data_IF_085470772517
#
_entry.id   IF_085470772517
#
_cell.length_a   1.000
_cell.length_b   1.000
_cell.length_c   1.000
_cell.angle_alpha   90.00
_cell.angle_beta   90.00
_cell.angle_gamma   90.00
#
_symmetry.space_group_name_H-M   'P 1'
#
loop_
_entity.id
_entity.type
_entity.pdbx_description
1 polymer ?
#
# COMPACT_ATOMS: atom_id res chain seq x y z
N UNK A 1 5.55 -14.37 -1.39
CA UNK A 1 4.36 -14.77 -2.88
C UNK A 1 3.08 -14.52 -2.31
N UNK A 2 2.16 -13.20 -2.69
CA UNK A 2 1.04 -12.51 -2.35
C UNK A 2 0.20 -13.59 -3.51
N UNK A 3 -0.65 -13.78 -3.22
CA UNK A 3 -1.65 -14.89 -3.70
C UNK A 3 -3.18 -14.13 -3.97
N UNK A 4 -2.57 -13.04 -5.04
CA UNK A 4 -3.95 -11.94 -5.28
C UNK A 4 -4.30 -12.11 -6.48
N UNK A 5 -3.90 -12.54 -8.16
CA UNK A 5 -3.24 -11.78 -9.30
C UNK A 5 -4.37 -13.10 -9.67
N UNK A 6 -5.34 -13.35 -9.64
CA UNK A 6 -6.37 -13.89 -10.38
C UNK A 6 -7.73 -12.99 -10.12
N UNK A 7 -7.95 -11.78 -10.48
CA UNK A 7 -9.01 -10.85 -10.33
C UNK A 7 -9.92 -11.36 -11.17
N UNK A 8 -10.67 -12.16 -10.58
CA UNK A 8 -12.17 -12.90 -10.63
C UNK A 8 -12.89 -11.96 -10.51
N UNK A 9 -13.56 -11.49 -11.11
CA UNK A 9 -15.46 -10.71 -11.09
C UNK A 9 -16.41 -11.43 -11.27
N UNK A 10 -17.21 -11.95 -10.29
CA UNK A 10 -18.57 -12.48 -10.22
C UNK A 10 -19.56 -11.61 -10.15
N UNK A 11 -20.24 -11.55 -11.39
CA UNK A 11 -21.50 -10.94 -11.78
C UNK A 11 -22.89 -11.72 -11.40
N UNK A 12 -23.35 -11.83 -10.65
CA UNK A 12 -24.56 -12.03 -10.01
C UNK A 12 -26.16 -11.15 -10.43
N UNK A 13 -27.08 -11.81 -11.18
CA UNK A 13 -27.89 -10.94 -11.60
C UNK A 13 -28.87 -10.66 -10.18
N UNK A 14 -29.06 -8.88 -10.23
CA UNK A 14 -29.71 -8.75 -8.81
C UNK A 14 -31.42 -9.19 -8.31
N UNK A 15 -32.09 -10.22 -9.64
CA UNK A 15 -32.95 -10.57 -9.54
C UNK A 15 -32.78 -12.37 -10.30
N UNK A 16 -33.81 -13.70 -10.18
CA UNK A 16 -33.84 -13.99 -10.71
C UNK A 16 -34.41 -14.13 -11.70
N UNK A 17 -33.70 -14.64 -13.53
CA UNK A 17 -34.90 -14.62 -14.28
C UNK A 17 -35.18 -15.44 -14.59
N UNK A 18 -36.33 -15.49 -14.19
CA UNK A 18 -37.69 -16.75 -14.96
C UNK A 18 -37.94 -16.57 -16.25
N UNK A 19 -37.58 -17.98 -16.97
CA UNK A 19 -37.66 -17.91 -18.17
C UNK A 19 -38.89 -19.26 -18.73
N UNK A 20 -39.35 -19.16 -20.13
CA UNK A 20 -40.66 -20.35 -20.39
C UNK A 20 -39.65 -21.46 -20.62
N UNK A 21 -39.85 -22.36 -20.56
CA UNK A 21 -39.69 -23.67 -21.25
C UNK A 21 -39.00 -23.23 -22.92
N UNK A 22 -38.06 -23.60 -23.49
CA UNK A 22 -37.42 -23.03 -24.94
C UNK A 22 -36.80 -21.83 -25.13
N UNK A 23 -36.47 -21.42 -23.78
CA UNK A 23 -36.25 -19.30 -23.62
C UNK A 23 -34.52 -19.47 -23.90
N UNK A 24 -34.08 -18.65 -25.01
CA UNK A 24 -32.60 -18.40 -25.53
C UNK A 24 -31.79 -17.32 -24.43
N UNK A 25 -31.36 -17.47 -23.57
CA UNK A 25 -30.45 -16.21 -22.87
C UNK A 25 -29.31 -15.71 -23.03
N UNK A 26 -29.23 -14.82 -23.71
CA UNK A 26 -28.30 -13.90 -24.30
C UNK A 26 -27.44 -13.36 -23.66
N UNK A 27 -26.02 -13.16 -23.23
CA UNK A 27 -25.27 -12.09 -22.07
C UNK A 27 -24.21 -11.65 -23.02
N UNK A 28 -24.39 -10.14 -22.92
CA UNK A 28 -22.95 -9.02 -23.50
C UNK A 28 -22.20 -8.67 -22.61
N UNK A 29 -21.39 -9.08 -22.68
CA UNK A 29 -20.09 -8.34 -21.68
C UNK A 29 -19.80 -6.93 -22.36
N UNK A 30 -19.43 -5.83 -21.99
CA UNK A 30 -18.65 -4.58 -22.64
C UNK A 30 -17.69 -4.16 -21.67
N UNK A 31 -16.95 -4.42 -21.96
CA UNK A 31 -15.22 -3.77 -21.51
C UNK A 31 -15.26 -2.83 -22.53
N UNK A 32 -14.93 -1.62 -21.92
CA UNK A 32 -14.13 -0.33 -22.61
C UNK A 32 -12.61 -0.36 -22.38
N UNK A 33 -11.96 -0.29 -23.47
CA UNK A 33 -10.09 -0.73 -23.07
C UNK A 33 -10.10 0.81 -22.40
N UNK A 34 -9.64 0.23 -21.63
CA UNK A 34 -8.85 1.26 -20.60
C UNK A 34 -7.31 1.83 -21.32
N UNK A 35 -6.50 2.18 -21.38
CA UNK A 35 -5.21 2.64 -21.68
C UNK A 35 -4.01 1.61 -20.92
N UNK A 36 -4.83 0.93 -19.81
CA UNK A 36 -4.04 -0.18 -19.12
C UNK A 36 -3.89 -1.66 -20.44
N UNK A 37 -2.76 -2.40 -20.12
CA UNK A 37 -2.44 -3.45 -21.08
C UNK A 37 -3.62 -4.82 -20.36
N UNK A 38 -4.67 -4.75 -19.57
CA UNK A 38 -5.25 -5.86 -18.73
C UNK A 38 -6.79 -6.03 -20.03
N UNK A 39 -6.80 -7.43 -20.59
CA UNK A 39 -7.87 -7.77 -20.94
C UNK A 39 -7.86 -8.80 -20.16
N UNK A 40 -9.66 -8.90 -20.52
CA UNK A 40 -10.50 -10.60 -19.62
C UNK A 40 -10.21 -11.39 -20.56
N UNK A 41 -9.43 -12.50 -20.05
CA UNK A 41 -8.52 -13.77 -20.49
C UNK A 41 -9.99 -14.76 -20.62
N UNK A 42 -10.64 -15.14 -19.77
CA UNK A 42 -11.18 -16.34 -19.68
C UNK A 42 -13.11 -15.65 -18.85
N UNK A 43 -13.72 -15.99 -19.50
CA UNK A 43 -15.40 -15.94 -19.22
C UNK A 43 -15.80 -17.22 -19.05
N UNK A 44 -16.93 -17.07 -18.12
CA UNK A 44 -18.12 -18.58 -17.65
C UNK A 44 -18.73 -18.26 -17.57
N UNK A 45 -19.96 -18.90 -18.04
CA UNK A 45 -22.17 -18.31 -17.53
C UNK A 45 -21.68 -19.82 -17.16
N UNK A 46 -22.31 -19.66 -16.17
CA UNK A 46 -22.88 -20.96 -15.02
C UNK A 46 -24.67 -20.56 -14.51
N UNK A 47 -25.50 -21.79 -14.80
CA UNK A 47 -26.85 -22.03 -14.09
C UNK A 47 -26.46 -22.66 -12.52
N UNK A 48 -27.12 -21.77 -11.95
CA UNK A 48 -27.08 -22.43 -10.23
C UNK A 48 -28.43 -23.92 -10.30
N UNK A 49 -27.63 -24.67 -9.75
CA UNK A 49 -28.55 -25.87 -9.14
C UNK A 49 -29.27 -25.91 -7.78
N UNK A 50 -28.80 -24.82 -7.18
CA UNK A 50 -29.50 -24.95 -5.52
C UNK A 50 -29.91 -23.42 -4.96
N UNK A 51 -31.63 -23.58 -4.89
CA UNK A 51 -31.89 -22.46 -5.00
C UNK A 51 -31.63 -21.74 -3.43
N UNK A 52 -31.15 -22.62 -2.87
CA UNK A 52 -30.37 -22.20 -1.05
C UNK A 52 -29.37 -21.17 -1.58
N UNK A 53 -28.22 -21.53 -2.47
CA UNK A 53 -27.19 -21.06 -2.28
C UNK A 53 -27.80 -19.69 -3.25
N UNK A 54 -28.22 -19.97 -4.30
CA UNK A 54 -28.52 -18.79 -5.15
C UNK A 54 -29.40 -17.51 -4.13
N UNK A 55 -29.83 -17.94 -3.47
CA UNK A 55 -30.40 -16.84 -2.41
C UNK A 55 -29.33 -16.22 -1.53
N UNK A 56 -28.37 -16.73 -0.65
CA UNK A 56 -27.34 -16.28 -0.58
C UNK A 56 -26.45 -15.17 -0.73
N UNK A 57 -26.30 -15.59 -3.12
CA UNK A 57 -25.76 -14.55 -3.41
C UNK A 57 -26.54 -13.43 -4.11
N UNK A 58 -27.60 -13.44 -3.75
CA UNK A 58 -28.17 -12.40 -3.97
C UNK A 58 -28.63 -11.52 -3.00
N UNK A 59 -27.67 -9.70 -3.16
CA UNK A 59 -27.78 -8.72 -2.11
C UNK A 59 -28.79 -8.34 -1.40
N UNK A 60 -29.06 -8.33 -0.27
CA UNK A 60 -30.25 -7.77 0.07
C UNK A 60 -30.55 -6.34 -0.09
N UNK A 61 -31.78 -6.22 -0.60
CA UNK A 61 -31.81 -5.06 -1.30
C UNK A 61 -32.75 -3.83 -0.09
N UNK A 62 -32.24 -2.68 0.15
CA UNK A 62 -32.43 -1.73 0.86
C UNK A 62 -33.28 -0.59 0.32
N UNK A 63 -34.02 0.11 1.48
CA UNK A 63 -34.78 1.22 0.93
C UNK A 63 -33.89 2.31 1.79
N UNK A 64 -33.75 3.92 0.80
CA UNK A 64 -33.18 4.91 1.74
C UNK A 64 -33.74 5.01 3.04
N UNK A 65 -32.45 5.25 4.04
CA UNK A 65 -33.20 5.72 5.06
C UNK A 65 -33.74 6.65 5.77
N UNK A 66 -34.85 6.61 6.63
CA UNK A 66 -35.63 7.29 7.02
C UNK A 66 -35.24 8.04 8.66
N UNK A 67 -34.78 9.40 7.81
CA UNK A 67 -35.19 10.12 9.63
C UNK A 67 -35.92 11.06 10.20
N UNK A 68 -36.04 11.28 11.73
CA UNK A 68 -37.25 12.07 12.07
C UNK A 68 -36.68 12.22 13.56
N UNK A 69 -36.51 13.34 14.03
CA UNK A 69 -36.17 14.53 14.81
C UNK A 69 -35.38 15.83 14.45
N UNK A 70 -35.39 16.30 15.54
CA UNK A 70 -35.57 16.26 17.30
C UNK A 70 -36.63 15.84 17.83
N UNK A 71 -36.89 14.64 18.37
CA UNK A 71 -37.46 14.77 19.70
C UNK A 71 -37.30 15.43 20.79
N UNK A 72 -37.79 16.08 21.87
CA UNK A 72 -37.01 16.54 23.07
C UNK A 72 -36.88 15.48 24.15
N UNK A 73 -35.86 15.90 24.60
CA UNK A 73 -35.33 14.70 26.26
C UNK A 73 -34.68 15.91 27.04
N UNK A 74 -35.00 15.48 28.04
CA UNK A 74 -34.21 16.19 29.42
C UNK A 74 -33.20 15.70 29.68
N UNK A 75 -32.05 15.09 28.38
CA UNK A 75 -30.52 14.87 29.13
C UNK A 75 -30.47 13.37 28.78
N UNK A 76 -29.24 12.64 28.40
CA UNK A 76 -29.32 11.81 27.74
C UNK A 76 -29.52 10.60 28.12
N UNK A 77 -29.38 10.07 29.50
CA UNK A 77 -29.88 9.45 30.10
C UNK A 77 -31.88 9.09 29.97
N UNK A 78 -32.10 10.47 30.30
CA UNK A 78 -33.29 10.30 29.70
C UNK A 78 -33.99 10.22 28.40
N UNK A 79 -33.48 10.48 27.64
CA UNK A 79 -33.27 10.65 25.99
C UNK A 79 -33.53 8.65 25.77
N UNK A 80 -32.66 8.31 26.09
CA UNK A 80 -32.31 7.12 26.21
C UNK A 80 -32.85 6.37 26.82
N UNK A 81 -33.63 6.36 27.73
CA UNK A 81 -34.62 5.42 28.57
C UNK A 81 -36.14 5.87 27.90
N UNK A 82 -36.30 6.89 27.96
CA UNK A 82 -38.20 7.43 27.47
C UNK A 82 -38.41 6.66 26.03
N UNK A 83 -39.13 6.24 26.34
CA UNK A 83 -40.15 5.60 25.34
C UNK A 83 -40.71 6.52 23.99
N UNK A 84 -40.27 6.43 22.63
CA UNK A 84 -40.96 7.28 21.81
C UNK A 84 -41.83 6.71 20.85
N UNK A 85 -43.08 7.60 20.31
CA UNK A 85 -43.85 6.49 19.44
C UNK A 85 -43.36 6.13 18.70
N UNK A 86 -41.91 6.37 17.80
CA UNK A 86 -41.33 5.22 16.67
C UNK A 86 -41.20 3.92 17.49
N UNK A 87 -40.62 3.88 18.47
CA UNK A 87 -40.49 2.43 19.51
C UNK A 87 -41.41 1.55 19.33
N UNK A 88 -42.91 1.76 19.14
CA UNK A 88 -44.13 1.26 19.36
C UNK A 88 -44.20 1.06 18.14
N UNK A 89 -44.17 1.43 16.83
CA UNK A 89 -44.78 1.31 15.87
C UNK A 89 -44.25 2.60 15.06
N UNK A 90 -43.36 2.18 13.87
CA UNK A 90 -42.98 2.84 12.52
C UNK A 90 -44.15 3.44 11.70
N UNK A 91 -44.69 4.71 11.91
CA UNK A 91 -45.96 5.42 10.90
C UNK A 91 -45.03 6.32 10.06
N UNK A 92 -44.54 6.49 8.67
CA UNK A 92 -43.49 6.93 8.03
C UNK A 92 -44.58 7.96 7.62
N UNK A 93 -46.10 8.75 7.94
CA UNK A 93 -46.83 9.56 7.30
C UNK A 93 -47.22 10.23 8.72
N UNK A 94 -46.98 9.90 10.18
CA UNK A 94 -47.08 10.55 11.16
C UNK A 94 -46.57 11.33 11.41
N UNK A 95 -47.01 12.95 11.99
CA UNK A 95 -46.31 13.66 12.64
C UNK A 95 -45.92 13.29 14.33
N UNK A 96 -44.98 14.29 14.57
CA UNK A 96 -44.69 14.02 16.02
C UNK A 96 -44.38 15.47 16.49
N UNK A 97 -44.54 15.92 17.88
CA UNK A 97 -43.57 17.38 18.40
C UNK A 97 -42.33 17.19 18.44
N UNK A 98 -41.56 17.79 17.97
CA UNK A 98 -40.25 17.76 17.60
C UNK A 98 -39.69 18.92 18.72
N UNK A 99 -38.59 19.13 18.93
CA UNK A 99 -38.24 20.48 20.37
C UNK A 99 -38.74 21.91 19.92
N UNK A 100 -38.78 22.09 18.41
CA UNK A 100 -39.19 23.59 18.33
C UNK A 100 -40.19 23.33 17.40
N UNK A 101 -40.98 22.64 16.56
CA UNK A 101 -41.44 22.41 15.35
C UNK A 101 -41.84 20.93 15.32
N UNK A 102 -43.06 20.80 14.56
CA UNK A 102 -43.58 19.69 14.24
C UNK A 102 -42.43 18.84 13.08
N UNK A 103 -42.20 17.55 13.37
CA UNK A 103 -41.40 16.86 12.65
C UNK A 103 -42.05 15.33 12.27
N UNK A 104 -41.23 15.23 10.77
CA UNK A 104 -41.92 13.95 10.55
C UNK A 104 -40.50 13.10 9.69
N UNK A 105 -40.93 12.06 9.17
CA UNK A 105 -39.89 11.13 8.51
C UNK A 105 -39.45 11.83 7.52
N UNK A 106 -37.92 11.80 7.22
CA UNK A 106 -37.76 12.42 5.81
C UNK A 106 -36.64 11.14 5.27
N UNK A 107 -37.19 11.34 3.95
CA UNK A 107 -36.19 10.26 3.52
C UNK A 107 -34.60 11.21 3.00
N UNK A 108 -33.53 10.01 3.28
CA UNK A 108 -32.26 10.95 3.22
C UNK A 108 -31.86 9.59 2.47
N UNK A 109 -31.73 9.85 0.82
CA UNK A 109 -30.94 9.20 -0.23
C UNK A 109 -29.41 9.69 -0.52
N UNK A 110 -28.86 10.05 0.27
CA UNK A 110 -27.98 10.69 0.72
C UNK A 110 -26.94 9.73 2.25
N UNK A 111 -27.36 9.08 2.44
CA UNK A 111 -26.90 7.94 3.57
C UNK A 111 -27.13 7.09 2.75
N UNK A 112 -25.57 7.07 2.09
CA UNK A 112 -24.86 5.51 1.96
C UNK A 112 -24.09 4.52 3.21
N UNK A 113 -24.29 3.83 3.00
CA UNK A 113 -23.74 2.99 3.98
C UNK A 113 -22.82 2.60 4.02
N UNK A 114 -21.30 2.57 5.43
CA UNK A 114 -20.11 2.87 5.54
C UNK A 114 -19.66 3.90 5.61
N UNK A 115 -20.51 5.08 5.27
CA UNK A 115 -20.42 6.58 4.98
C UNK A 115 -20.88 7.14 6.81
N UNK A 116 -19.62 8.14 6.94
CA UNK A 116 -19.99 8.95 8.31
C UNK A 116 -21.25 10.01 7.89
N UNK A 117 -22.65 10.25 8.68
CA UNK A 117 -23.35 11.11 7.59
C UNK A 117 -23.64 11.86 8.87
N UNK A 118 -24.18 13.01 8.40
CA UNK A 118 -24.31 14.32 10.04
C UNK A 118 -25.78 14.29 9.63
N UNK A 119 -26.32 13.98 11.23
CA UNK A 119 -27.85 14.08 11.29
C UNK A 119 -28.16 15.74 11.53
N UNK A 120 -27.53 16.54 12.49
CA UNK A 120 -27.42 17.55 12.68
C UNK A 120 -26.11 18.72 13.12
N UNK A 121 -26.08 19.48 12.63
CA UNK A 121 -24.96 20.67 12.90
C UNK A 121 -24.83 20.89 14.10
N UNK A 122 -26.09 21.15 14.88
CA UNK A 122 -26.17 22.22 15.57
C UNK A 122 -27.39 22.19 16.61
N UNK A 123 -27.95 21.65 18.13
CA UNK A 123 -28.73 22.03 18.73
C UNK A 123 -28.65 22.93 19.63
N UNK A 124 -28.77 24.15 19.49
CA UNK A 124 -28.69 25.08 20.92
C UNK A 124 -29.42 24.82 21.79
N UNK A 125 -28.57 24.43 22.77
CA UNK A 125 -28.53 23.82 24.06
C UNK A 125 -29.27 23.02 24.20
N UNK A 126 -30.11 22.10 23.71
CA UNK A 126 -31.15 21.05 23.54
C UNK A 126 -30.75 19.67 23.50
N UNK A 127 -31.08 18.83 24.71
CA UNK A 127 -30.48 17.68 24.03
C UNK A 127 -31.77 17.07 23.25
N UNK A 128 -31.56 16.40 22.16
CA UNK A 128 -31.87 15.87 20.61
C UNK A 128 -32.05 14.30 20.50
N UNK A 129 -33.89 13.36 20.69
CA UNK A 129 -33.49 12.29 20.36
C UNK A 129 -33.92 12.08 18.75
N UNK A 130 -33.29 11.32 17.61
CA UNK A 130 -33.41 11.07 16.78
C UNK A 130 -33.74 9.42 16.38
N UNK A 131 -34.53 9.18 15.33
CA UNK A 131 -34.60 7.71 14.83
C UNK A 131 -34.46 7.85 13.30
N UNK A 132 -33.40 6.73 13.54
CA UNK A 132 -33.31 6.40 11.82
C UNK A 132 -34.28 4.85 11.31
N UNK A 133 -34.71 4.97 10.58
CA UNK A 133 -35.59 3.53 10.01
C UNK A 133 -35.10 3.74 8.52
N UNK A 134 -34.89 1.79 8.34
CA UNK A 134 -34.86 1.15 7.25
C UNK A 134 -35.32 -0.32 7.38
N UNK A 135 -35.79 -0.43 6.05
CA UNK A 135 -36.58 -1.36 5.47
C UNK A 135 -35.45 -2.43 4.73
N UNK A 136 -35.19 -3.48 5.19
CA UNK A 136 -34.38 -4.47 4.45
C UNK A 136 -35.55 -5.33 3.88
N UNK A 137 -34.93 -5.99 2.42
CA UNK A 137 -35.39 -7.23 1.64
C UNK A 137 -34.77 -8.31 1.89
N UNK A 138 -34.37 -9.43 2.39
CA UNK A 138 -33.72 -10.27 2.51
C UNK A 138 -34.46 -11.49 1.37
N UNK A 139 -33.12 -12.05 0.56
CA UNK A 139 -33.56 -12.91 -0.47
C UNK A 139 -33.96 -14.47 0.66
N UNK A 140 -32.88 -14.66 0.72
CA UNK A 140 -32.76 -15.80 1.93
C UNK A 140 -32.61 -15.42 3.53
N UNK A 141 -33.49 -15.92 4.57
CA UNK A 141 -32.51 -15.63 5.87
C UNK A 141 -31.13 -16.26 6.14
N UNK A 142 -30.64 -15.12 7.12
CA UNK A 142 -29.03 -15.08 7.28
C UNK A 142 -28.70 -14.27 8.46
N UNK A 143 -27.43 -14.65 9.19
CA UNK A 143 -26.87 -14.22 9.85
C UNK A 143 -25.88 -12.98 9.76
N UNK A 144 -26.23 -11.65 9.89
CA UNK A 144 -25.30 -10.89 9.21
C UNK A 144 -24.51 -10.36 10.55
N UNK A 145 -23.19 -9.85 10.47
CA UNK A 145 -22.86 -9.50 11.04
C UNK A 145 -22.78 -7.45 10.84
N UNK A 146 -23.14 -6.62 11.68
CA UNK A 146 -23.44 -5.21 11.52
C UNK A 146 -22.01 -4.36 12.57
N UNK A 147 -22.27 -3.12 11.97
CA UNK A 147 -21.56 -2.27 12.72
C UNK A 147 -22.73 -1.37 12.69
N UNK A 148 -22.64 -0.24 13.61
CA UNK A 148 -23.23 1.09 13.83
C UNK A 148 -22.64 1.81 14.81
N UNK A 149 -22.23 3.15 14.82
CA UNK A 149 -21.79 4.32 15.39
C UNK A 149 -22.81 5.71 15.01
N UNK A 150 -23.32 5.87 16.43
CA UNK A 150 -23.95 7.38 16.41
C UNK A 150 -22.57 8.08 17.99
N UNK A 151 -22.72 9.59 17.85
CA UNK A 151 -21.72 10.13 19.03
C UNK A 151 -24.09 11.25 19.65
N UNK A 152 -24.07 10.98 20.84
CA UNK A 152 -23.03 10.28 21.81
C UNK A 152 -23.71 8.75 21.94
N UNK A 153 -25.24 8.62 22.44
CA UNK A 153 -25.84 7.29 22.79
C UNK A 153 -26.26 6.65 21.92
N UNK A 154 -26.78 5.40 21.67
CA UNK A 154 -27.89 4.93 20.42
C UNK A 154 -28.35 3.76 20.76
N UNK A 155 -29.73 3.27 20.46
CA UNK A 155 -30.21 2.18 20.73
C UNK A 155 -30.42 1.29 18.66
N UNK A 156 -30.28 0.04 18.92
CA UNK A 156 -30.87 -0.34 17.47
C UNK A 156 -31.77 -2.03 17.74
N UNK A 157 -33.16 -1.59 17.23
CA UNK A 157 -33.94 -2.72 17.15
C UNK A 157 -33.89 -3.19 15.68
N UNK A 158 -34.14 -4.80 15.37
CA UNK A 158 -34.24 -5.64 14.34
C UNK A 158 -35.85 -6.24 14.51
N UNK A 159 -36.49 -6.03 13.48
CA UNK A 159 -37.92 -6.19 13.64
C UNK A 159 -38.27 -6.42 15.12
N UNK A 160 -38.58 -4.96 15.66
CA UNK A 160 -39.35 -5.19 16.70
C UNK A 160 -38.15 -5.55 18.54
N UNK A 161 -37.19 -6.00 18.03
CA UNK A 161 -36.28 -6.42 19.22
C UNK A 161 -35.09 -6.19 19.24
N UNK A 162 -35.04 -5.22 20.53
CA UNK A 162 -33.64 -4.87 21.04
C UNK A 162 -32.31 -5.19 20.26
N UNK A 163 -31.22 -5.04 19.54
CA UNK A 163 -30.14 -5.99 19.18
C UNK A 163 -29.02 -5.34 19.93
N UNK A 164 -29.08 -4.15 19.99
CA UNK A 164 -27.68 -3.85 20.57
C UNK A 164 -28.21 -2.14 21.26
N UNK A 165 -27.63 -1.69 22.53
CA UNK A 165 -27.62 -0.92 23.29
C UNK A 165 -26.27 0.18 23.97
N UNK A 166 -26.11 0.85 23.66
CA UNK A 166 -24.85 2.04 23.80
C UNK A 166 -25.22 3.16 24.69
N UNK A 167 -25.43 2.70 25.82
CA UNK A 167 -25.56 3.55 26.97
C UNK A 167 -24.09 4.91 27.33
N UNK A 168 -23.00 4.28 26.62
CA UNK A 168 -21.81 5.51 27.57
C UNK A 168 -21.17 5.56 25.80
N UNK A 169 -20.73 6.56 26.02
CA UNK A 169 -20.33 7.67 24.73
C UNK A 169 -18.87 6.49 24.39
N UNK A 170 -19.05 6.46 23.30
CA UNK A 170 -17.61 5.76 22.44
C UNK A 170 -16.43 6.64 22.28
N UNK A 171 -15.52 7.01 22.49
CA UNK A 171 -14.53 7.63 21.63
C UNK A 171 -14.01 6.88 20.01
N UNK A 172 -13.40 8.47 19.61
CA UNK A 172 -13.19 7.51 17.93
C UNK A 172 -12.24 7.11 17.78
N UNK A 173 -11.53 6.01 18.81
CA UNK A 173 -10.66 5.15 18.83
C UNK A 173 -11.36 3.66 19.03
N UNK A 174 -12.47 3.67 19.91
CA UNK A 174 -13.30 2.49 20.19
C UNK A 174 -13.89 2.45 18.89
N UNK A 175 -13.64 2.62 17.72
CA UNK A 175 -14.28 1.83 16.61
C UNK A 175 -16.30 1.94 16.88
N UNK A 176 -16.76 1.36 15.30
CA UNK A 176 -18.11 1.23 15.31
C UNK A 176 -18.42 0.13 16.38
N UNK A 177 -19.09 0.32 17.33
CA UNK A 177 -20.02 -0.81 17.97
C UNK A 177 -20.52 -2.24 16.87
N UNK A 178 -19.90 -2.99 17.01
CA UNK A 178 -20.17 -4.67 16.59
C UNK A 178 -21.24 -5.55 16.96
N UNK A 179 -22.15 -5.95 16.17
CA UNK A 179 -23.30 -6.69 16.77
C UNK A 179 -24.01 -7.53 15.52
N UNK A 180 -24.27 -8.98 15.89
CA UNK A 180 -24.87 -9.90 15.11
C UNK A 180 -26.26 -9.82 14.94
N UNK A 181 -26.97 -9.86 13.84
CA UNK A 181 -28.65 -10.41 13.86
C UNK A 181 -29.42 -11.27 12.78
N UNK A 182 -29.98 -11.92 13.03
CA UNK A 182 -30.58 -13.12 12.61
C UNK A 182 -31.56 -12.22 11.84
N UNK A 183 -31.55 -12.16 10.46
CA UNK A 183 -32.41 -11.53 9.28
C UNK A 183 -33.43 -12.86 8.78
N UNK A 184 -34.42 -12.52 8.99
CA UNK A 184 -35.65 -13.12 8.20
C UNK A 184 -35.66 -12.93 6.87
N UNK A 185 -36.10 -14.19 6.27
CA UNK A 185 -36.66 -14.57 4.49
C UNK A 185 -37.59 -13.03 4.16
N UNK A 186 -37.26 -12.44 3.68
CA UNK A 186 -38.76 -11.03 3.18
C UNK A 186 -37.85 -9.63 3.83
N UNK A 187 -39.37 -8.96 4.25
CA UNK A 187 -38.97 -7.74 4.80
C UNK A 187 -38.76 -7.75 6.16
N UNK A 188 -37.15 -7.32 6.48
CA UNK A 188 -36.59 -6.84 7.97
C UNK A 188 -36.91 -5.21 8.24
N UNK A 189 -36.88 -4.84 9.33
CA UNK A 189 -37.17 -3.32 9.68
C UNK A 189 -35.66 -3.10 10.77
N UNK A 190 -35.10 -2.41 10.49
CA UNK A 190 -33.91 -1.53 11.15
C UNK A 190 -34.42 -0.04 11.64
N UNK A 191 -34.71 -0.09 13.49
CA UNK A 191 -34.66 1.48 13.71
C UNK A 191 -33.51 1.20 14.92
N UNK A 192 -33.17 3.34 14.44
CA UNK A 192 -32.49 3.23 15.34
C UNK A 192 -32.86 3.96 15.81
N UNK A 193 -32.24 4.57 16.93
CA UNK A 193 -32.18 5.53 18.43
C UNK A 193 -30.91 6.00 18.58
N UNK A 194 -31.12 7.47 18.43
CA UNK A 194 -29.66 8.38 18.90
C UNK A 194 -30.22 9.65 19.71
N UNK A 195 -29.37 9.25 20.50
CA UNK A 195 -29.65 10.60 21.57
C UNK A 195 -28.12 11.33 21.78
N UNK A 196 -28.52 12.32 21.03
CA UNK A 196 -27.48 13.75 21.31
C UNK A 196 -27.17 14.29 22.24
N UNK A 197 -26.43 14.67 22.57
CA UNK A 197 -26.44 15.76 23.81
C UNK A 197 -26.27 17.47 23.56
N UNK A 198 -25.26 17.72 22.77
CA UNK A 198 -25.19 18.86 21.95
C UNK A 198 -24.05 18.71 20.84
N UNK A 199 -24.34 20.30 19.71
CA UNK A 199 -23.39 20.00 19.15
C UNK A 199 -23.67 18.62 17.63
N UNK A 200 -22.95 18.59 16.63
CA UNK A 200 -22.75 17.76 15.75
C UNK A 200 -23.03 16.68 16.29
N UNK A 201 -24.40 15.71 15.38
CA UNK A 201 -24.14 14.56 15.27
C UNK A 201 -24.12 13.52 14.27
N UNK A 202 -23.20 12.43 14.38
CA UNK A 202 -23.20 12.22 13.11
C UNK A 202 -23.57 10.47 13.42
N UNK A 203 -23.89 9.73 12.26
CA UNK A 203 -24.74 8.67 11.71
C UNK A 203 -23.73 7.54 10.93
N UNK A 204 -23.08 6.42 11.55
CA UNK A 204 -22.85 5.47 10.58
C UNK A 204 -23.21 4.67 10.63
N UNK A 205 -23.44 3.62 9.81
CA UNK A 205 -24.15 2.04 9.73
C UNK A 205 -23.50 1.46 8.80
N UNK A 206 -22.93 0.27 8.80
CA UNK A 206 -22.29 -0.89 7.84
C UNK A 206 -22.53 -1.31 6.24
N UNK A 207 -21.67 -1.30 5.68
CA UNK A 207 -21.79 -0.98 4.08
C UNK A 207 -21.82 -2.98 3.76
N UNK A 208 -21.17 -3.52 4.70
CA UNK A 208 -21.11 -4.88 3.90
C UNK A 208 -21.95 -6.20 5.16
N UNK A 209 -23.37 -6.27 4.56
CA UNK A 209 -24.14 -7.21 5.03
C UNK A 209 -23.95 -8.63 5.04
N UNK A 210 -22.20 -8.73 5.38
CA UNK A 210 -21.18 -10.21 5.13
C UNK A 210 -21.99 -11.07 6.27
N UNK A 211 -22.08 -11.66 6.19
CA UNK A 211 -22.89 -13.04 6.96
C UNK A 211 -21.75 -13.75 7.85
N UNK A 212 -22.19 -13.59 9.32
CA UNK A 212 -21.11 -14.10 10.39
C UNK A 212 -20.53 -15.37 9.98
N UNK A 213 -21.28 -16.10 9.37
CA UNK A 213 -20.68 -17.84 8.88
C UNK A 213 -20.02 -17.39 7.14
N UNK A 214 -20.24 -16.08 6.67
CA UNK A 214 -19.77 -16.00 5.84
C UNK A 214 -18.99 -16.87 4.52
N UNK A 215 -20.41 -17.08 3.44
CA UNK A 215 -19.93 -18.15 2.38
C UNK A 215 -19.31 -17.12 1.24
N UNK A 216 -17.95 -16.13 1.09
CA UNK A 216 -17.78 -15.57 0.49
C UNK A 216 -18.73 -15.38 -1.42
N UNK A 217 -19.34 -14.38 -1.47
CA UNK A 217 -19.75 -14.80 -3.17
C UNK A 217 -19.01 -15.42 -3.97
N UNK A 218 -17.90 -15.46 -4.29
CA UNK A 218 -17.38 -16.01 -5.51
C UNK A 218 -16.73 -17.94 -5.24
N UNK A 219 -16.70 -17.76 -3.53
CA UNK A 219 -17.44 -19.37 -2.72
C UNK A 219 -18.46 -20.06 -3.13
N UNK A 220 -19.79 -19.28 -2.83
CA UNK A 220 -20.96 -19.51 -2.92
C UNK A 220 -21.32 -19.74 -4.06
N UNK A 221 -20.58 -18.90 -5.79
CA UNK A 221 -21.00 -19.59 -6.93
C UNK A 221 -20.52 -20.56 -7.64
N UNK A 222 -18.83 -20.85 -7.24
CA UNK A 222 -18.32 -22.06 -6.87
C UNK A 222 -19.60 -23.55 -6.36
N UNK A 223 -19.94 -23.57 -5.42
CA UNK A 223 -20.68 -23.95 -4.94
C UNK A 223 -21.90 -24.12 -5.47
N UNK A 224 -22.48 -23.52 -6.17
CA UNK A 224 -23.91 -23.39 -7.09
C UNK A 224 -23.86 -23.51 -8.29
N UNK A 225 -23.02 -23.70 -8.91
CA UNK A 225 -22.33 -23.37 -10.18
C UNK A 225 -22.07 -25.16 -10.83
N UNK A 226 -21.05 -26.12 -9.81
CA UNK A 226 -20.78 -27.06 -10.57
C UNK A 226 -21.26 -28.95 -9.69
N UNK A 227 -21.31 -29.54 -10.13
CA UNK A 227 -21.68 -31.04 -9.00
C UNK A 227 -20.43 -31.84 -8.81
N UNK A 228 -19.66 -31.19 -9.18
CA UNK A 228 -17.75 -31.52 -8.84
C UNK A 228 -17.20 -29.66 -8.51
N UNK A 229 -17.56 -29.50 -7.19
CA UNK A 229 -16.79 -28.39 -6.65
C UNK A 229 -15.11 -27.84 -6.52
N UNK A 230 -14.87 -29.42 -6.37
CA UNK A 230 -13.37 -29.71 -6.23
C UNK A 230 -12.32 -29.78 -7.67
N UNK A 231 -12.66 -29.68 -8.45
CA UNK A 231 -12.16 -29.35 -10.11
C UNK A 231 -11.33 -28.35 -9.89
N UNK A 232 -11.05 -27.30 -10.85
CA UNK A 232 -10.52 -26.35 -11.19
C UNK A 232 -10.31 -25.14 -9.82
N UNK A 233 -11.36 -25.48 -9.14
CA UNK A 233 -11.40 -24.54 -7.88
C UNK A 233 -11.67 -25.17 -6.62
N UNK A 234 -10.73 -25.99 -6.81
CA UNK A 234 -10.16 -26.73 -5.60
C UNK A 234 -9.48 -26.04 -4.42
N UNK A 235 -8.06 -24.98 -4.88
CA UNK A 235 -8.00 -24.66 -4.34
C UNK A 235 -8.36 -22.98 -3.43
N UNK A 236 -8.89 -22.67 -3.87
CA UNK A 236 -10.04 -21.38 -3.75
C UNK A 236 -11.05 -21.82 -2.21
N UNK A 237 -11.53 -23.33 -2.59
CA UNK A 237 -12.44 -23.73 -1.63
C UNK A 237 -11.88 -24.26 -0.19
N UNK A 238 -10.83 -24.41 -0.32
CA UNK A 238 -9.98 -25.00 0.59
C UNK A 238 -8.98 -24.25 0.96
N UNK A 239 -9.07 -22.80 0.73
CA UNK A 239 -8.17 -22.10 1.21
C UNK A 239 -9.57 -21.34 1.99
N UNK A 240 -10.88 -21.35 1.64
CA UNK A 240 -11.91 -20.59 1.97
C UNK A 240 -11.94 -21.58 3.46
N UNK A 241 -12.16 -22.82 3.58
CA UNK A 241 -12.59 -23.57 4.56
C UNK A 241 -11.39 -23.78 5.46
N UNK A 242 -10.47 -23.47 5.31
CA UNK A 242 -9.37 -23.52 6.14
C UNK A 242 -8.80 -21.99 6.64
N UNK A 243 -9.68 -21.10 6.41
CA UNK A 243 -9.13 -20.10 7.36
C UNK A 243 -10.98 -19.79 8.33
N UNK A 244 -11.81 -19.92 7.29
CA UNK A 244 -13.43 -19.26 7.92
C UNK A 244 -13.82 -20.70 9.12
N UNK A 245 -13.70 -21.59 8.18
CA UNK A 245 -14.51 -22.97 9.16
C UNK A 245 -13.85 -23.65 9.84
N UNK A 246 -12.26 -23.85 9.94
CA UNK A 246 -11.78 -24.80 10.50
C UNK A 246 -10.68 -23.89 11.62
N UNK A 247 -11.32 -24.30 12.75
CA UNK A 247 -10.70 -23.15 14.44
C UNK A 247 -9.56 -23.83 14.35
N UNK A 248 -8.66 -25.11 14.37
CA UNK A 248 -7.17 -24.94 14.22
C UNK A 248 -6.44 -24.68 13.14
N UNK A 249 -7.03 -24.32 11.85
CA UNK A 249 -6.05 -24.01 10.72
C UNK A 249 -6.15 -22.18 10.73
N UNK A 250 -7.29 -21.66 11.67
CA UNK A 250 -7.65 -20.09 11.70
C UNK A 250 -6.86 -19.53 12.27
N UNK A 251 -6.25 -20.00 13.54
CA UNK A 251 -5.41 -19.06 14.54
C UNK A 251 -4.22 -19.72 13.74
N UNK A 252 -3.63 -20.34 13.21
CA UNK A 252 -2.89 -20.79 12.30
C UNK A 252 -2.60 -19.98 11.59
N UNK A 253 -3.24 -19.11 10.07
CA UNK A 253 -3.56 -18.32 9.31
C UNK A 253 -3.17 -17.15 9.85
N UNK A 254 -4.01 -16.65 11.20
CA UNK A 254 -3.99 -15.43 11.74
C UNK A 254 -2.44 -14.80 12.69
N UNK A 255 -1.68 -16.01 12.98
CA UNK A 255 -0.38 -15.85 13.48
C UNK A 255 0.71 -16.00 12.63
N UNK A 256 0.95 -16.73 11.03
CA UNK A 256 1.55 -16.15 10.09
C UNK A 256 1.18 -15.26 9.61
N UNK A 257 -0.13 -14.43 9.24
CA UNK A 257 -0.31 -12.82 9.16
C UNK A 257 0.55 -11.93 9.46
N UNK A 258 0.21 -12.56 11.24
CA UNK A 258 1.16 -11.57 11.86
C UNK A 258 2.18 -11.58 11.81
N UNK A 259 3.23 -12.77 11.50
CA UNK A 259 4.13 -13.01 11.88
C UNK A 259 4.90 -12.38 10.53
N UNK A 260 3.85 -12.11 9.04
CA UNK A 260 4.39 -11.76 8.27
C UNK A 260 4.09 -10.64 8.07
N UNK A 261 3.79 -9.23 9.04
CA UNK A 261 3.57 -8.26 9.85
C UNK A 261 4.98 -7.59 10.12
N UNK A 262 5.14 -8.31 11.50
CA UNK A 262 6.40 -8.38 12.18
C UNK A 262 7.34 -8.43 11.43
N UNK A 263 7.52 -9.15 10.25
CA UNK A 263 8.90 -9.60 9.38
C UNK A 263 8.93 -8.13 9.39
N UNK A 264 8.03 -7.62 8.21
CA UNK A 264 7.98 -6.66 6.99
C UNK A 264 8.38 -5.28 8.11
N UNK A 265 8.16 -4.88 9.57
CA UNK A 265 8.25 -3.89 10.26
C UNK A 265 10.21 -4.65 10.54
N UNK A 266 10.51 -5.36 10.97
CA UNK A 266 11.75 -5.93 11.25
C UNK A 266 13.02 -5.52 9.88
N UNK A 267 12.80 -5.72 8.43
CA UNK A 267 12.64 -5.89 7.17
C UNK A 267 13.09 -4.34 7.50
N UNK A 268 12.36 -3.57 7.49
CA UNK A 268 12.02 -1.79 7.70
C UNK A 268 13.00 -1.38 8.44
N UNK A 269 13.42 -1.68 9.43
CA UNK A 269 14.76 -1.12 10.69
C UNK A 269 16.05 -1.26 10.09
N UNK A 270 15.95 -2.93 9.36
CA UNK A 270 17.34 -3.02 9.00
C UNK A 270 18.09 -1.89 7.91
N UNK A 271 18.72 -1.24 8.39
CA UNK A 271 19.42 -0.13 7.77
C UNK A 271 20.06 -0.44 6.54
N UNK A 272 19.34 0.15 5.27
CA UNK A 272 19.70 -0.23 3.94
C UNK A 272 20.91 1.14 3.37
N UNK A 273 21.79 0.78 2.88
CA UNK A 273 22.87 1.84 1.84
C UNK A 273 22.25 1.62 0.53
N UNK A 274 22.31 2.61 -0.38
CA UNK A 274 22.14 2.64 -2.01
C UNK A 274 23.68 1.94 -2.37
N UNK A 275 23.67 1.46 -3.03
CA UNK A 275 24.52 0.71 -3.88
C UNK A 275 24.29 0.58 -5.50
N UNK A 276 25.70 1.08 -6.03
CA UNK A 276 26.01 1.24 -7.56
C UNK A 276 25.87 -0.17 -8.13
N UNK A 277 24.83 -1.05 -8.34
CA UNK A 277 24.48 -2.14 -9.18
C UNK A 277 24.44 -1.98 -10.72
N UNK A 278 25.43 -3.00 -11.48
CA UNK A 278 25.17 -2.82 -13.17
C UNK A 278 23.69 -3.21 -13.45
N UNK A 279 23.04 -2.12 -14.73
CA UNK A 279 21.75 -2.66 -14.94
C UNK A 279 21.98 -3.85 -15.97
N UNK A 280 21.29 -4.90 -15.45
CA UNK A 280 20.97 -5.88 -16.78
C UNK A 280 21.26 -5.87 -18.28
N UNK A 281 21.04 -4.59 -18.45
CA UNK A 281 21.05 -4.25 -19.61
C UNK A 281 21.60 -2.74 -19.47
N UNK A 282 22.93 -2.78 -20.17
CA UNK A 282 23.21 -1.32 -20.14
C UNK A 282 23.19 -1.05 -21.12
N UNK A 283 22.32 0.22 -20.61
CA UNK A 283 21.98 2.07 -21.54
C UNK A 283 22.73 2.48 -22.84
N UNK A 284 22.24 2.06 -23.63
CA UNK A 284 22.81 2.93 -25.05
C UNK A 284 23.64 4.38 -24.55
N UNK A 285 25.15 4.57 -25.29
CA UNK A 285 25.59 5.56 -24.63
C UNK A 285 25.76 6.10 -26.25
N UNK A 286 25.85 7.64 -26.53
CA UNK A 286 26.00 8.33 -27.24
C UNK A 286 26.58 9.49 -27.36
N UNK A 287 28.10 10.21 -28.12
CA UNK A 287 27.97 11.17 -28.48
C UNK A 287 27.26 12.96 -28.38
N UNK A 288 27.89 13.26 -28.16
CA UNK A 288 26.38 14.40 -27.65
C UNK A 288 27.36 15.19 -28.43
N UNK A 289 26.84 16.14 -29.79
CA UNK A 289 26.51 16.82 -30.30
C UNK A 289 27.31 18.58 -29.90
N UNK A 290 27.97 18.69 -29.66
CA UNK A 290 28.73 20.21 -28.86
C UNK A 290 27.91 19.64 -27.14
N UNK A 291 27.76 18.86 -26.84
CA UNK A 291 27.63 18.29 -25.18
C UNK A 291 25.93 18.72 -25.44
N UNK A 292 25.14 18.91 -26.28
CA UNK A 292 23.64 18.99 -26.15
C UNK A 292 22.72 17.32 -25.85
N UNK A 293 22.41 17.48 -25.05
CA UNK A 293 22.05 16.47 -24.57
C UNK A 293 20.36 15.73 -25.72
N UNK A 294 20.09 16.14 -26.02
CA UNK A 294 19.13 15.84 -27.02
C UNK A 294 19.59 15.81 -28.48
N UNK A 295 20.96 16.27 -28.39
CA UNK A 295 21.41 15.73 -29.70
C UNK A 295 22.34 15.10 -30.18
N UNK A 296 21.70 13.60 -30.09
CA UNK A 296 22.47 12.56 -29.92
C UNK A 296 23.57 12.35 -31.50
N UNK A 297 24.79 12.19 -31.43
CA UNK A 297 25.21 11.69 -32.57
C UNK A 297 25.71 9.64 -32.79
N UNK A 298 26.99 9.49 -32.66
CA UNK A 298 27.41 8.24 -33.00
C UNK A 298 26.82 7.41 -31.78
N UNK A 299 26.62 6.11 -31.54
CA UNK A 299 26.41 5.48 -30.61
C UNK A 299 28.13 4.93 -30.35
N UNK A 300 28.50 4.88 -28.53
CA UNK A 300 29.80 4.61 -28.64
C UNK A 300 29.86 3.75 -27.17
N UNK A 301 30.93 2.58 -27.22
CA UNK A 301 30.92 1.32 -26.66
C UNK A 301 32.11 1.79 -25.41
N UNK A 302 32.07 1.40 -23.99
CA UNK A 302 33.00 1.42 -23.28
C UNK A 302 34.65 1.38 -23.71
N UNK A 303 35.37 2.00 -23.33
CA UNK A 303 36.79 1.83 -24.08
C UNK A 303 37.49 2.72 -23.03
N UNK A 304 39.01 3.18 -23.89
CA UNK A 304 39.96 3.56 -23.27
C UNK A 304 41.05 4.71 -24.21
N UNK A 305 41.13 5.43 -24.09
CA UNK A 305 42.02 6.73 -25.01
C UNK A 305 43.44 5.56 -25.61
N UNK A 306 43.25 6.14 -27.02
CA UNK A 306 44.19 4.96 -27.76
C UNK A 306 45.34 5.61 -27.78
N UNK A 307 46.21 6.55 -26.91
CA UNK A 307 47.21 6.80 -26.60
C UNK A 307 47.37 6.72 -25.07
N UNK A 308 46.64 5.57 -24.78
CA UNK A 308 47.07 4.80 -23.27
C UNK A 308 47.25 3.30 -23.61
N UNK A 309 47.55 2.54 -22.80
CA UNK A 309 47.82 1.26 -23.09
C UNK A 309 46.39 0.53 -23.49
N UNK A 310 46.10 -0.81 -23.98
CA UNK A 310 45.10 -1.31 -24.59
C UNK A 310 44.02 -1.30 -23.69
N UNK A 311 42.69 -2.10 -24.12
CA UNK A 311 41.80 -2.83 -22.47
C UNK A 311 42.63 -4.11 -22.72
N UNK A 312 42.76 -4.76 -21.30
CA UNK A 312 42.88 -5.83 -20.87
C UNK A 312 42.03 -6.67 -21.72
N UNK A 313 43.00 -7.81 -22.27
CA UNK A 313 41.46 -8.64 -23.43
C UNK A 313 40.79 -9.69 -22.59
N UNK A 314 41.37 -9.79 -21.20
CA UNK A 314 40.19 -10.78 -20.10
C UNK A 314 39.51 -9.61 -19.04
N UNK A 315 40.13 -8.60 -19.20
CA UNK A 315 38.61 -7.62 -18.50
C UNK A 315 37.31 -7.59 -18.89
N UNK A 316 36.50 -7.22 -17.92
CA UNK A 316 34.90 -7.06 -18.65
C UNK A 316 34.77 -5.80 -18.81
N UNK A 317 34.33 -5.75 -19.95
CA UNK A 317 33.64 -4.31 -20.56
C UNK A 317 32.69 -3.10 -19.69
N UNK A 318 33.32 -3.31 -18.23
CA UNK A 318 32.18 -2.60 -17.32
C UNK A 318 33.87 -1.67 -16.32
N UNK A 319 32.95 -1.13 -15.18
CA UNK A 319 33.69 -0.47 -14.23
C UNK A 319 34.86 -1.21 -13.38
N UNK A 320 34.87 -2.43 -13.18
CA UNK A 320 35.78 -3.31 -12.96
C UNK A 320 36.66 -3.76 -14.14
N UNK A 321 36.65 -3.58 -15.50
CA UNK A 321 37.58 -3.89 -16.51
C UNK A 321 38.29 -2.47 -16.13
N UNK A 322 37.72 -1.15 -16.17
CA UNK A 322 38.37 -0.06 -16.14
C UNK A 322 39.14 0.17 -14.73
N UNK A 323 38.93 -0.71 -13.84
CA UNK A 323 39.58 -0.40 -12.35
C UNK A 323 40.68 -0.96 -12.79
N UNK A 324 40.78 -2.13 -13.28
CA UNK A 324 41.55 -3.14 -13.45
C UNK A 324 42.88 -2.47 -14.59
N UNK A 325 42.08 -2.28 -15.65
CA UNK A 325 43.25 -1.15 -16.11
C UNK A 325 43.89 0.05 -16.02
N UNK A 326 43.18 0.54 -15.17
CA UNK A 326 43.90 1.80 -14.34
C UNK A 326 44.97 1.59 -13.36
N UNK A 327 44.83 0.56 -12.92
CA UNK A 327 45.87 0.03 -11.62
C UNK A 327 46.84 -0.74 -12.42
N UNK A 328 46.83 -1.47 -13.48
CA UNK A 328 47.59 -2.47 -14.35
C UNK A 328 49.13 -1.85 -14.51
N UNK A 329 50.35 -2.57 -13.72
CA UNK A 329 51.65 -2.27 -13.52
C UNK A 329 52.07 -1.21 -15.32
N UNK A 330 51.62 -1.81 -16.02
CA UNK A 330 51.73 -1.03 -17.62
C UNK A 330 51.17 0.32 -18.00
N UNK A 331 50.37 0.74 -16.65
CA UNK A 331 49.79 1.60 -17.01
C UNK A 331 50.90 2.79 -16.06
N UNK A 332 51.17 4.06 -17.02
CA UNK A 332 51.69 4.90 -17.09
C UNK A 332 51.53 6.40 -16.23
N UNK A 333 50.29 6.19 -15.71
CA UNK A 333 50.02 7.61 -15.15
C UNK A 333 49.76 7.41 -13.71
N UNK A 334 48.60 6.16 -13.18
CA UNK A 334 48.15 6.28 -12.24
C UNK A 334 49.03 6.20 -11.01
N UNK A 335 50.14 5.58 -10.79
CA UNK A 335 51.18 5.08 -9.46
C UNK A 335 51.85 7.24 -9.76
N UNK A 336 52.26 7.24 -10.87
CA UNK A 336 53.35 8.79 -10.78
C UNK A 336 52.18 9.84 -10.50
N UNK A 337 51.05 9.99 -10.88
CA UNK A 337 49.90 11.02 -10.28
C UNK A 337 49.58 10.66 -8.92
N UNK A 338 49.44 9.66 -8.46
CA UNK A 338 48.99 9.20 -7.06
C UNK A 338 50.40 9.43 -6.34
N UNK A 339 52.13 8.90 -6.37
CA UNK A 339 53.02 9.52 -5.96
C UNK A 339 52.59 11.14 -5.86
N UNK A 340 53.02 11.49 -6.66
CA UNK A 340 52.58 12.86 -7.20
C UNK A 340 52.25 13.67 -5.72
N UNK A 341 51.09 13.28 -5.51
CA UNK A 341 49.69 13.61 -5.21
C UNK A 341 50.26 13.59 -3.25
N UNK A 342 50.93 12.30 -3.33
CA UNK A 342 51.48 12.19 -1.84
C UNK A 342 52.89 12.81 -1.19
N UNK A 343 53.71 13.33 -2.57
CA UNK A 343 54.91 13.70 -2.15
C UNK A 343 54.15 15.25 -1.82
N UNK A 344 53.40 15.70 -2.42
CA UNK A 344 52.97 17.11 -1.82
C UNK A 344 52.22 17.59 -1.05
N UNK A 345 51.27 16.52 -0.71
CA UNK A 345 50.49 16.37 0.85
C UNK A 345 52.16 16.87 2.25
N UNK A 346 53.30 16.20 1.93
CA UNK A 346 53.66 15.59 2.62
C UNK A 346 55.08 17.22 2.64
N UNK A 347 54.93 17.67 1.45
CA UNK A 347 56.49 18.79 0.74
C UNK A 347 55.33 20.21 0.54
N UNK A 348 54.84 20.45 0.44
CA UNK A 348 53.43 21.36 0.45
C UNK A 348 53.50 21.57 -1.71
N UNK A 349 54.44 21.41 -2.15
CA UNK A 349 54.70 21.04 -3.84
C UNK A 349 55.13 19.64 -3.98
N UNK A 350 54.12 19.38 -5.31
CA UNK A 350 54.38 18.13 -6.00
C UNK A 350 56.19 18.20 -6.72
N UNK A 351 56.57 16.86 -7.25
CA UNK A 351 57.98 16.89 -8.12
C UNK A 351 57.14 17.32 -9.33
N UNK A 352 55.97 16.89 -9.71
CA UNK A 352 55.34 17.98 -10.84
C UNK A 352 54.41 18.97 -10.19
N UNK A 353 54.72 20.19 -10.05
CA UNK A 353 53.95 21.24 -9.58
C UNK A 353 52.12 21.33 -10.11
N UNK A 354 51.93 21.53 -11.00
CA UNK A 354 51.16 21.17 -11.87
C UNK A 354 50.07 19.59 -11.28
N UNK A 355 49.56 19.90 -10.25
CA UNK A 355 49.21 18.09 -9.27
C UNK A 355 47.93 17.63 -10.38
N UNK A 356 47.41 18.78 -11.32
CA UNK A 356 45.97 18.07 -12.11
C UNK A 356 46.64 18.39 -13.68
N UNK A 357 48.02 17.93 -13.84
CA UNK A 357 48.32 18.42 -15.52
C UNK A 357 49.38 17.99 -15.60
N UNK A 358 49.33 16.18 -15.77
CA UNK A 358 50.51 15.24 -15.93
C UNK A 358 51.21 15.89 -17.71
N UNK A 359 50.55 16.15 -18.45
CA UNK A 359 50.41 16.37 -19.69
C UNK A 359 51.05 17.42 -20.97
N UNK A 360 51.19 18.03 -22.03
CA UNK A 360 52.01 18.73 -22.43
C UNK A 360 51.98 20.11 -21.70
N UNK A 361 50.47 20.63 -21.25
CA UNK A 361 50.34 21.80 -20.73
C UNK A 361 51.04 21.93 -19.06
N UNK A 362 51.78 21.13 -18.37
CA UNK A 362 51.87 20.38 -17.38
C UNK A 362 53.20 21.16 -17.49
N UNK A 363 53.57 21.19 -15.92
CA UNK A 363 55.39 21.25 -15.58
C UNK A 363 55.72 19.81 -15.83
N UNK A 364 57.44 19.93 -16.34
CA UNK A 364 57.92 18.72 -16.32
C UNK A 364 58.26 18.53 -14.91
N UNK A 365 58.71 17.49 -14.27
CA UNK A 365 58.96 16.74 -13.42
C UNK A 365 60.57 17.18 -12.70
N UNK A 366 60.19 17.97 -11.26
CA UNK A 366 61.98 18.92 -10.82
C UNK A 366 62.38 17.60 -11.09
N UNK A 367 62.62 15.97 -10.42
CA UNK A 367 63.11 15.06 -10.63
C UNK A 367 62.29 14.08 -10.81
N UNK A 368 62.66 13.42 -12.27
CA UNK A 368 62.11 12.87 -13.14
C UNK A 368 61.87 11.09 -12.80
N UNK A 369 63.45 10.80 -12.16
CA UNK A 369 63.72 9.82 -11.99
C UNK A 369 63.78 9.08 -10.41
N UNK A 370 63.29 9.98 -9.20
CA UNK A 370 62.28 10.30 -8.31
C UNK A 370 60.90 9.48 -8.90
N UNK A 371 60.49 10.47 -9.27
CA UNK A 371 59.21 10.35 -9.86
C UNK A 371 59.06 8.45 -9.86
N UNK A 372 59.91 8.42 -11.31
CA UNK A 372 59.41 6.93 -11.96
C UNK A 372 59.92 5.97 -10.31
N UNK A 373 61.12 6.23 -9.78
CA UNK A 373 61.25 5.22 -8.73
C UNK A 373 60.02 5.08 -7.57
N UNK A 374 59.74 6.02 -7.06
CA UNK A 374 58.62 5.98 -6.22
C UNK A 374 57.32 5.58 -6.44
N UNK A 375 57.22 5.86 -7.74
CA UNK A 375 56.00 5.15 -8.62
C UNK A 375 55.69 3.72 -9.07
N UNK A 376 57.33 2.95 -9.56
CA UNK A 376 57.52 1.96 -9.19
C UNK A 376 57.72 0.95 -7.53
N UNK A 377 58.36 1.48 -7.11
CA UNK A 377 57.66 0.95 -5.64
C UNK A 377 56.60 1.12 -5.01
N UNK A 378 55.56 2.15 -5.24
CA UNK A 378 54.11 2.00 -4.92
C UNK A 378 53.31 0.66 -5.24
N UNK A 379 53.98 0.42 -6.92
CA UNK A 379 53.29 -0.51 -7.39
C UNK A 379 53.87 -2.09 -7.05
N UNK A 380 55.07 -2.37 -6.39
CA UNK A 380 55.91 -3.02 -6.32
C UNK A 380 55.14 -3.30 -4.53
N UNK A 381 55.16 -2.65 -3.85
CA UNK A 381 54.52 -2.67 -2.84
C UNK A 381 52.68 -3.35 -2.57
N UNK A 382 52.62 -3.37 -3.75
CA UNK A 382 51.02 -3.64 -3.86
C UNK A 382 49.98 -2.56 -3.93
N UNK A 383 50.43 -1.19 -4.04
CA UNK A 383 50.04 0.04 -3.55
C UNK A 383 50.01 0.18 -2.10
N UNK A 384 50.58 -0.32 -1.08
CA UNK A 384 50.90 -0.02 0.18
C UNK A 384 50.66 1.87 0.04
N UNK A 385 49.88 2.43 0.57
CA UNK A 385 50.06 3.80 0.73
C UNK A 385 50.75 3.54 1.97
N UNK A 386 50.35 3.30 3.30
CA UNK A 386 51.66 3.27 4.52
C UNK A 386 53.15 3.21 4.02
N UNK A 387 53.49 2.20 3.30
CA UNK A 387 54.29 1.94 2.74
C UNK A 387 55.29 3.14 2.28
N UNK A 388 54.51 4.40 1.26
CA UNK A 388 54.57 4.78 0.52
C UNK A 388 55.44 6.21 1.40
N UNK A 389 53.98 6.74 2.10
CA UNK A 389 53.98 7.77 3.62
C UNK A 389 55.37 7.28 4.24
N UNK A 390 55.48 6.07 4.63
CA UNK A 390 56.52 5.86 5.70
C UNK A 390 57.80 5.85 4.64
N UNK A 391 57.88 5.32 3.45
CA UNK A 391 59.20 6.28 2.66
C UNK A 391 59.66 7.59 2.52
N UNK A 392 58.59 8.18 2.19
CA UNK A 392 58.76 9.76 2.20
C UNK A 392 59.12 9.81 3.76
N UNK A 393 58.25 9.98 5.20
CA UNK A 393 58.71 10.74 5.85
C UNK A 393 59.68 10.37 6.74
N UNK A 394 60.72 9.20 6.36
CA UNK A 394 61.83 8.59 6.99
C UNK A 394 62.76 9.07 6.21
N UNK A 395 62.65 9.90 4.75
CA UNK A 395 63.48 10.00 3.59
C UNK A 395 64.53 11.26 4.71
N UNK A 396 65.89 10.83 4.10
CA UNK A 396 66.58 12.28 4.45
C UNK A 396 66.18 13.33 4.32
N UNK A 397 65.71 13.35 3.01
CA UNK A 397 65.21 14.73 2.75
C UNK A 397 63.54 15.99 4.12
N UNK A 398 63.18 14.41 4.01
CA UNK A 398 62.28 15.03 4.95
C UNK A 398 62.45 15.32 6.42
N UNK A 399 63.62 14.54 6.33
CA UNK A 399 63.82 14.64 7.85
C UNK A 399 64.85 16.03 7.98
N UNK A 400 64.89 16.77 7.12
CA UNK A 400 66.12 17.89 6.47
C UNK A 400 65.39 18.85 8.25
N UNK A 401 66.53 19.42 8.91
CA UNK A 401 66.07 20.41 9.81
C UNK A 401 66.25 22.20 9.14
N UNK A 402 65.22 22.84 9.39
CA UNK A 402 65.01 24.06 8.79
C UNK A 402 66.15 25.28 10.01
N UNK A 403 67.35 24.50 10.76
CA UNK A 403 68.43 25.02 11.34
C UNK A 403 69.29 25.42 10.44
N UNK A 404 69.24 27.12 9.94
CA UNK A 404 70.62 26.72 9.13
C UNK A 404 71.75 26.79 10.27
N UNK A 405 72.60 26.68 9.46
CA UNK A 405 74.18 26.38 9.92
C UNK A 405 74.87 27.69 9.59
N UNK A 406 75.51 28.05 10.75
CA UNK A 406 76.57 29.52 10.53
C UNK A 406 76.99 29.59 8.99
N UNK A 407 77.39 28.73 8.20
CA UNK A 407 78.27 28.77 7.16
C UNK A 407 77.32 28.74 6.00
N UNK A 408 75.91 28.62 6.11
CA UNK A 408 74.73 28.38 5.36
C UNK A 408 74.04 30.29 5.33
#
# INVERSE_FOLDING_TARGET
MDYSDAHTALFVLGEPVKTKTNSEVRVRLRYPASTSTRALGHFRLAAAQNDELVALLIPPKQKPWQVVGPFKSDGLATGFTTEYDPEKEVDLNKAYPGVREEIRWNARDDFADGKTHLLVDELHGVHGVYYLYRALKVPAGRRVDLTARADDLFKVWVNGRIVLEQSAKRKPEDGPAKFSVDLKQGENRILVKVVNYQGACYFTFNADLNDADNLPGPIAAILATTADPAGNDKTSLRDFYRRAVSPELKDVFDNVAQWREENDVVEKEIPTTMVAKEADKPRDTFLLMRGEYDRKGEKVEPGVPAILPPWPKDAPRNRLGLAKWLVDPAHPLTARVNVNRFWQQCFGVGIVKTVEDFGVQGERPSHPELLDWLATEFIGSGWDVKHLQRLIVTSATYRQSSRVTPEL
#
